data_IF_105513620570
#
_entry.id   IF_105513620570
#
_cell.length_a   1.000
_cell.length_b   1.000
_cell.length_c   1.000
_cell.angle_alpha   90.00
_cell.angle_beta   90.00
_cell.angle_gamma   90.00
#
_symmetry.space_group_name_H-M   'P 1'
#
loop_
_entity.id
_entity.type
_entity.pdbx_description
1 polymer ?
#
# COMPACT_ATOMS: atom_id res chain seq x y z
N UNK A 1 -14.19 24.19 -11.34
CA UNK A 1 -13.86 23.45 -10.34
C UNK A 1 -12.44 22.66 -10.87
N UNK A 2 -11.71 22.76 -10.08
CA UNK A 2 -9.84 22.20 -11.00
C UNK A 2 -9.98 20.57 -10.63
N UNK A 3 -10.94 19.60 -11.78
CA UNK A 3 -11.31 18.14 -11.58
C UNK A 3 -10.30 17.64 -12.01
N UNK A 4 -9.58 16.38 -12.17
CA UNK A 4 -8.25 15.49 -12.62
C UNK A 4 -8.99 15.48 -13.88
N UNK A 5 -8.69 15.44 -14.82
CA UNK A 5 -8.72 14.66 -16.06
C UNK A 5 -8.51 13.45 -16.39
N UNK A 6 -6.74 13.58 -16.24
CA UNK A 6 -5.96 12.43 -16.66
C UNK A 6 -4.75 12.92 -16.40
N UNK A 7 -4.16 11.53 -15.73
CA UNK A 7 -2.48 11.41 -14.85
C UNK A 7 -2.02 10.86 -16.01
N UNK A 8 -0.96 11.09 -15.89
CA UNK A 8 0.33 10.57 -16.66
C UNK A 8 2.20 10.83 -16.29
N UNK A 9 2.67 9.58 -15.91
CA UNK A 9 3.86 10.07 -15.48
C UNK A 9 4.16 10.59 -14.18
N UNK A 10 4.96 11.87 -14.26
CA UNK A 10 4.91 12.36 -13.37
C UNK A 10 3.81 13.84 -13.18
N UNK A 11 2.88 13.91 -13.88
CA UNK A 11 2.00 14.72 -14.47
C UNK A 11 0.40 14.19 -14.04
N UNK A 12 -0.73 15.76 -13.83
CA UNK A 12 -1.57 15.63 -13.77
C UNK A 12 -2.32 16.59 -14.35
N UNK A 13 -3.44 16.48 -15.16
CA UNK A 13 -3.69 17.24 -15.94
C UNK A 13 -5.49 17.12 -15.56
N UNK A 14 -5.61 19.13 -15.44
CA UNK A 14 -7.45 19.43 -15.05
C UNK A 14 -8.35 19.11 -16.82
N UNK A 15 -9.64 19.61 -16.88
CA UNK A 15 -10.69 19.52 -17.79
C UNK A 15 -10.17 20.70 -18.89
N UNK A 16 -9.59 22.05 -18.51
CA UNK A 16 -9.29 23.28 -18.59
C UNK A 16 -7.92 22.94 -19.24
N UNK A 17 -7.58 21.84 -19.41
CA UNK A 17 -5.96 21.63 -20.52
C UNK A 17 -4.59 22.00 -19.62
N UNK A 18 -4.98 22.47 -18.09
CA UNK A 18 -4.17 22.89 -17.55
C UNK A 18 -2.78 21.49 -17.15
N UNK A 19 -1.37 21.45 -17.11
CA UNK A 19 -0.11 20.43 -16.84
C UNK A 19 0.43 20.91 -15.40
N UNK A 20 0.23 19.82 -14.57
CA UNK A 20 0.47 20.44 -13.05
C UNK A 20 2.17 18.95 -12.90
N UNK A 21 2.95 19.51 -12.44
CA UNK A 21 3.86 18.42 -11.70
C UNK A 21 3.40 17.94 -10.45
N UNK A 22 3.31 16.71 -10.29
CA UNK A 22 2.86 16.16 -8.65
C UNK A 22 4.14 16.50 -7.79
N UNK A 23 3.87 16.87 -7.25
CA UNK A 23 5.08 17.07 -6.11
C UNK A 23 4.40 16.45 -4.74
N UNK A 24 3.66 16.56 -4.48
CA UNK A 24 2.56 15.61 -3.66
C UNK A 24 2.53 14.26 -3.16
N UNK A 25 1.62 13.36 -4.09
CA UNK A 25 1.58 12.17 -4.50
C UNK A 25 1.46 11.17 -3.40
N UNK A 26 1.33 11.76 -2.02
CA UNK A 26 1.25 10.89 -0.91
C UNK A 26 2.40 9.65 -0.98
N UNK A 27 3.04 10.11 -1.55
CA UNK A 27 4.61 9.09 -1.37
C UNK A 27 4.00 7.65 -2.86
N UNK A 28 2.46 7.40 -2.90
CA UNK A 28 2.06 6.11 -3.79
C UNK A 28 2.39 6.12 -5.18
N UNK A 29 3.17 6.97 -6.07
CA UNK A 29 2.74 6.81 -7.28
C UNK A 29 4.31 7.17 -7.59
N UNK A 30 5.80 6.53 -6.87
CA UNK A 30 6.28 6.56 -7.13
C UNK A 30 7.26 6.27 -8.46
N UNK A 31 6.06 5.38 -8.97
CA UNK A 31 6.79 4.41 -10.33
C UNK A 31 5.85 5.41 -11.80
N UNK A 32 5.30 6.87 -11.43
CA UNK A 32 4.45 7.32 -12.28
C UNK A 32 2.67 6.89 -12.28
N UNK A 33 2.37 7.90 -12.53
CA UNK A 33 0.50 7.63 -12.81
C UNK A 33 0.33 6.76 -13.89
N UNK A 34 -0.73 5.97 -13.86
CA UNK A 34 -1.02 4.85 -14.93
C UNK A 34 0.13 4.42 -15.78
N UNK A 35 1.45 4.32 -15.25
CA UNK A 35 2.53 3.32 -15.34
C UNK A 35 1.82 1.92 -16.54
N UNK A 36 2.57 2.22 -17.76
CA UNK A 36 2.13 1.03 -18.43
C UNK A 36 2.37 -0.68 -18.36
N UNK A 37 3.26 -0.94 -17.49
CA UNK A 37 3.35 -1.90 -16.74
C UNK A 37 2.54 -2.62 -15.86
N UNK A 38 2.48 -1.74 -14.88
CA UNK A 38 1.38 -1.82 -13.90
C UNK A 38 0.10 -2.10 -14.54
N UNK A 39 -0.68 -0.80 -15.38
CA UNK A 39 -1.64 -1.17 -16.15
C UNK A 39 -1.89 -2.67 -16.54
N UNK A 40 -1.05 -3.05 -17.18
CA UNK A 40 -1.35 -4.50 -18.08
C UNK A 40 -1.41 -5.68 -16.71
N UNK A 41 -0.58 -5.43 -16.27
CA UNK A 41 -0.26 -6.80 -14.84
C UNK A 41 -1.31 -6.42 -14.05
N UNK A 42 -2.25 -5.34 -14.35
CA UNK A 42 -3.48 -5.42 -13.64
C UNK A 42 -4.74 -5.90 -14.03
N UNK A 43 -4.60 -5.67 -15.49
CA UNK A 43 -5.58 -5.94 -16.75
C UNK A 43 -5.47 -7.43 -16.72
N UNK A 44 -4.60 -8.33 -16.68
CA UNK A 44 -3.97 -9.23 -16.86
C UNK A 44 -4.48 -10.19 -15.68
N UNK A 45 -4.46 -9.80 -14.74
CA UNK A 45 -5.18 -10.35 -13.32
C UNK A 45 -6.57 -10.48 -13.19
N UNK A 46 -7.45 -9.54 -13.98
CA UNK A 46 -8.44 -9.36 -14.12
C UNK A 46 -9.01 -9.87 -14.90
N UNK A 47 -8.34 -10.08 -15.75
CA UNK A 47 -8.69 -11.56 -17.47
C UNK A 47 -8.44 -13.03 -16.84
N UNK A 48 -7.94 -13.20 -16.05
CA UNK A 48 -7.49 -14.26 -15.41
C UNK A 48 -8.22 -14.73 -14.30
N UNK A 49 -9.27 -13.57 -13.93
CA UNK A 49 -9.78 -14.04 -12.92
C UNK A 49 -9.27 -14.18 -11.56
N UNK A 50 -7.74 -13.81 -11.22
CA UNK A 50 -7.05 -13.81 -10.32
C UNK A 50 -7.00 -12.72 -9.17
N UNK A 51 -7.88 -12.10 -8.93
CA UNK A 51 -8.08 -11.08 -8.09
C UNK A 51 -8.57 -11.54 -6.63
N UNK A 52 -8.85 -12.92 -6.32
CA UNK A 52 -9.62 -12.84 -4.70
C UNK A 52 -8.85 -13.95 -4.41
N UNK A 53 -8.36 -14.08 -3.22
CA UNK A 53 -7.79 -15.05 -2.41
C UNK A 53 -8.29 -15.17 -0.93
N UNK A 54 -9.00 -16.47 -0.70
CA UNK A 54 -9.51 -16.21 0.70
C UNK A 54 -8.60 -16.47 1.68
N UNK A 55 -8.69 -16.08 3.12
CA UNK A 55 -7.86 -16.32 4.36
C UNK A 55 -7.13 -18.04 4.42
N UNK A 56 -7.78 -18.94 3.11
CA UNK A 56 -7.37 -20.24 3.75
C UNK A 56 -6.64 -20.63 2.63
N UNK A 57 -6.38 -20.19 1.26
CA UNK A 57 -6.05 -20.18 0.51
C UNK A 57 -4.77 -19.19 0.05
N UNK A 58 -4.14 -19.63 -1.12
CA UNK A 58 -2.91 -18.49 -1.45
C UNK A 58 -3.10 -18.28 -3.36
N UNK A 59 -2.48 -17.48 -3.80
CA UNK A 59 -2.25 -17.68 -5.29
C UNK A 59 -0.80 -17.15 -5.28
N UNK A 60 -0.28 -17.78 -6.74
CA UNK A 60 1.04 -17.25 -7.01
C UNK A 60 1.76 -15.89 -7.18
N UNK A 61 0.40 -14.96 -7.42
CA UNK A 61 0.94 -13.42 -7.08
C UNK A 61 1.61 -12.98 -6.41
N UNK A 62 0.34 -13.08 -4.82
CA UNK A 62 0.95 -12.96 -3.36
C UNK A 62 2.18 -13.75 -3.27
N UNK A 63 2.25 -15.29 -3.30
CA UNK A 63 3.46 -15.55 -2.69
C UNK A 63 4.68 -14.73 -3.47
N UNK A 64 4.96 -14.78 -4.60
CA UNK A 64 5.76 -14.14 -5.25
C UNK A 64 5.79 -12.55 -4.60
N UNK A 65 4.93 -12.16 -4.25
CA UNK A 65 4.80 -10.60 -3.80
C UNK A 65 5.51 -10.27 -1.75
N UNK A 66 5.17 -11.42 -1.99
CA UNK A 66 5.89 -11.91 -0.31
C UNK A 66 7.22 -12.14 -0.33
N UNK A 67 7.83 -13.07 -1.25
CA UNK A 67 9.22 -13.47 -1.66
C UNK A 67 10.11 -12.08 -2.31
N UNK A 68 9.27 -11.31 -2.67
CA UNK A 68 9.82 -9.84 -3.24
C UNK A 68 10.27 -9.25 -2.34
N UNK A 69 9.21 -8.98 -1.20
CA UNK A 69 9.43 -8.30 0.12
C UNK A 69 10.06 -8.88 0.93
N UNK A 70 10.13 -9.65 1.03
CA UNK A 70 11.30 -10.57 2.15
C UNK A 70 12.03 -10.26 1.94
N UNK A 71 13.00 -10.67 0.18
CA UNK A 71 14.03 -10.34 -0.49
C UNK A 71 14.50 -8.85 0.37
N UNK A 72 13.88 -7.57 0.19
CA UNK A 72 14.34 -6.46 0.42
C UNK A 72 13.85 -5.80 1.84
N UNK A 73 13.57 -6.18 2.96
CA UNK A 73 13.38 -6.32 4.06
C UNK A 73 15.08 -6.84 4.88
N UNK A 74 14.78 -6.03 6.17
CA UNK A 74 15.52 -6.51 7.01
C UNK A 74 15.89 -8.10 7.19
N UNK A 75 17.53 -9.27 7.23
CA UNK A 75 16.95 -10.42 7.26
C UNK A 75 16.40 -10.88 8.49
N UNK A 76 15.96 -10.32 9.41
CA UNK A 76 15.07 -10.70 10.31
C UNK A 76 13.58 -10.98 10.26
N UNK A 77 13.28 -10.62 9.26
CA UNK A 77 11.81 -10.37 8.56
C UNK A 77 11.49 -11.34 7.31
N UNK A 78 11.25 -12.19 7.66
CA UNK A 78 11.23 -14.40 6.99
C UNK A 78 9.34 -13.80 6.85
N UNK A 79 8.47 -13.06 7.33
CA UNK A 79 7.05 -13.25 6.78
C UNK A 79 6.42 -11.91 7.08
N UNK A 80 5.30 -12.12 5.99
CA UNK A 80 4.50 -10.64 5.42
C UNK A 80 3.16 -11.25 5.54
N UNK A 81 2.23 -10.38 6.09
CA UNK A 81 0.75 -10.35 6.22
C UNK A 81 0.59 -9.10 5.44
N UNK A 82 -0.38 -9.51 4.75
CA UNK A 82 -0.72 -8.19 3.97
C UNK A 82 -2.18 -7.58 4.37
N UNK A 83 -2.29 -5.76 4.07
CA UNK A 83 -3.57 -5.63 4.70
C UNK A 83 -3.79 -4.52 3.17
N UNK A 84 -4.80 -3.97 3.45
CA UNK A 84 -5.67 -3.15 2.43
C UNK A 84 -4.88 -1.79 2.24
N UNK A 85 -4.52 -1.12 3.56
CA UNK A 85 -3.83 0.31 3.47
C UNK A 85 -2.82 0.43 4.76
N UNK A 86 -2.32 1.25 5.10
CA UNK A 86 -1.20 1.69 5.64
C UNK A 86 -1.78 1.61 7.26
N UNK A 87 -3.10 2.33 7.56
CA UNK A 87 -3.61 2.04 8.54
C UNK A 87 -4.26 0.92 9.49
N UNK A 88 -4.56 -0.39 8.92
CA UNK A 88 -4.55 -1.30 8.66
C UNK A 88 -2.94 -2.20 9.10
N UNK A 89 -2.62 -1.96 8.50
CA UNK A 89 -1.16 -2.67 8.82
C UNK A 89 -0.51 -2.14 10.09
N UNK A 90 -0.76 -0.79 10.15
CA UNK A 90 -0.25 -0.65 11.66
C UNK A 90 -1.12 -1.08 12.72
N UNK A 91 -2.87 -1.23 12.38
CA UNK A 91 -3.47 -1.87 13.34
C UNK A 91 -3.11 -3.32 13.66
N UNK A 92 -2.76 -4.43 12.93
CA UNK A 92 -2.31 -5.55 12.62
C UNK A 92 -0.75 -5.51 13.35
N UNK A 93 0.01 -4.60 13.37
CA UNK A 93 1.16 -4.55 14.01
C UNK A 93 1.37 -4.32 15.49
N UNK A 94 0.20 -3.67 15.72
CA UNK A 94 0.17 -2.96 17.39
C UNK A 94 -0.51 -4.26 17.62
N UNK A 95 -1.51 -5.45 17.06
CA UNK A 95 -2.54 -5.80 17.51
C UNK A 95 -1.22 -7.00 17.74
N UNK A 96 -0.52 -7.47 17.01
CA UNK A 96 0.46 -8.84 17.28
C UNK A 96 1.61 -8.39 18.16
N UNK A 97 1.50 -7.04 18.31
CA UNK A 97 2.78 -6.60 19.56
C UNK A 97 2.36 -6.93 20.67
N UNK A 98 1.17 -6.58 20.76
CA UNK A 98 0.14 -6.82 22.54
C UNK A 98 0.25 -8.25 22.47
N UNK A 99 0.06 -9.01 21.45
CA UNK A 99 -0.59 -10.04 21.52
C UNK A 99 1.18 -10.76 22.19
N UNK A 100 2.00 -10.99 21.32
CA UNK A 100 3.44 -11.43 21.55
C UNK A 100 4.34 -10.89 23.16
N UNK A 101 3.98 -9.54 23.29
CA UNK A 101 4.53 -9.37 24.44
C UNK A 101 3.39 -9.05 25.73
N UNK A 102 2.44 -9.63 25.67
CA UNK A 102 1.26 -9.26 26.91
C UNK A 102 1.07 -7.49 27.65
N UNK A 103 1.94 -7.04 26.87
CA UNK A 103 1.80 -5.58 27.01
C UNK A 103 0.86 -4.73 26.54
N UNK A 104 0.33 -3.40 27.34
CA UNK A 104 -0.80 -3.36 26.73
C UNK A 104 -0.88 -1.71 26.32
N UNK A 105 0.24 -0.91 26.56
CA UNK A 105 1.06 0.63 26.55
C UNK A 105 1.63 0.54 25.29
N UNK A 106 1.07 1.66 24.51
CA UNK A 106 2.24 1.66 23.01
C UNK A 106 2.86 3.13 23.39
N UNK A 107 3.85 3.61 23.18
CA UNK A 107 4.84 4.57 22.16
C UNK A 107 5.07 5.25 21.37
N UNK A 108 4.37 6.64 20.86
CA UNK A 108 4.39 7.15 19.47
C UNK A 108 5.08 8.24 20.18
N UNK A 109 6.02 8.80 18.90
CA UNK A 109 6.46 10.15 18.52
C UNK A 109 5.13 11.75 18.20
N UNK A 110 5.54 12.53 18.78
CA UNK A 110 5.00 13.96 18.38
C UNK A 110 4.99 13.80 16.91
N UNK A 111 3.63 14.60 16.43
CA UNK A 111 3.74 14.80 14.64
C UNK A 111 4.45 13.87 14.27
N UNK A 112 4.04 12.72 14.99
CA UNK A 112 4.09 11.36 13.67
C UNK A 112 2.58 10.84 12.58
N UNK A 113 2.79 10.17 11.72
CA UNK A 113 1.30 9.81 11.26
C UNK A 113 1.58 8.43 11.20
N UNK A 114 0.53 7.86 11.58
CA UNK A 114 0.52 6.24 11.75
C UNK A 114 -0.94 5.87 10.76
N UNK A 115 -1.48 6.48 10.55
CA UNK A 115 -3.12 6.19 9.87
C UNK A 115 -4.38 6.96 10.50
N UNK A 116 -5.57 6.46 10.10
CA UNK A 116 -6.61 7.08 10.51
C UNK A 116 -7.67 5.75 11.51
N UNK A 117 -6.88 4.99 11.94
CA UNK A 117 -7.76 3.34 12.43
C UNK A 117 -7.46 3.82 13.93
N UNK A 118 -8.14 3.08 14.58
CA UNK A 118 -8.89 3.17 16.03
C UNK A 118 -6.88 3.09 16.62
N UNK A 119 -6.18 1.89 16.59
CA UNK A 119 -4.93 1.61 17.24
C UNK A 119 -3.72 2.80 16.28
N UNK A 120 -4.02 2.72 15.08
CA UNK A 120 -3.46 3.85 14.45
C UNK A 120 -3.18 5.54 14.14
N UNK A 121 -4.41 5.88 14.71
CA UNK A 121 -4.74 6.91 15.25
C UNK A 121 -4.08 7.44 16.28
N UNK A 122 -2.93 7.32 16.94
CA UNK A 122 -1.68 7.69 18.05
C UNK A 122 -1.64 8.95 17.82
#
# INVERSE_FOLDING_TARGET
>A
MQAIAKSDGAYIYDFEGNKYLDCHGNGVHAAGFNNDYVCEKVVEALRDKNTFTSRRYTNTNIVALAEKLIEVTPKELDRVSFCPGGSEAIELAVSLAKSYTKKWKTISFWDSYHGNGFQSAS
#
